data_IF_660469363903
#
_entry.id   IF_660469363903
#
_cell.length_a   1.000
_cell.length_b   1.000
_cell.length_c   1.000
_cell.angle_alpha   90.00
_cell.angle_beta   90.00
_cell.angle_gamma   90.00
#
_symmetry.space_group_name_H-M   'P 1'
#
loop_
_entity.id
_entity.type
_entity.pdbx_description
1 polymer ?
#
# COMPACT_ATOMS: atom_id res chain seq x y z
N UNK A 1 -2.93 -18.95 8.33
CA UNK A 1 -2.03 -17.47 7.71
C UNK A 1 -1.06 -17.50 7.67
N UNK A 2 -0.44 -16.89 6.61
CA UNK A 2 1.31 -16.00 6.45
C UNK A 2 0.88 -14.66 6.04
N UNK A 3 2.03 -13.72 6.70
CA UNK A 3 1.91 -12.90 6.39
C UNK A 3 2.99 -12.10 5.65
N UNK A 4 2.83 -11.00 4.75
CA UNK A 4 4.03 -10.33 4.00
C UNK A 4 3.69 -8.96 4.58
N UNK A 5 4.65 -8.49 5.06
CA UNK A 5 4.87 -7.17 6.13
C UNK A 5 5.68 -6.15 5.15
N UNK A 6 5.23 -4.70 5.15
CA UNK A 6 6.25 -3.72 4.61
C UNK A 6 7.55 -3.99 5.59
N UNK A 7 8.66 -2.94 5.24
CA UNK A 7 9.64 -2.83 6.42
C UNK A 7 10.48 -1.28 6.02
N UNK A 8 10.75 -0.55 7.01
CA UNK A 8 11.34 0.33 6.88
C UNK A 8 12.65 0.36 7.08
N UNK A 9 13.75 -0.63 7.06
CA UNK A 9 14.55 -1.29 7.06
C UNK A 9 15.48 -1.31 8.44
N UNK A 10 14.84 -1.15 9.44
CA UNK A 10 14.84 -1.46 11.12
C UNK A 10 15.03 -3.06 11.30
N UNK A 11 16.46 -3.29 11.68
CA UNK A 11 16.64 -4.88 11.79
C UNK A 11 16.61 -5.11 13.15
N UNK A 12 15.77 -4.22 14.09
CA UNK A 12 15.12 -4.69 15.44
C UNK A 12 13.64 -4.97 15.69
N UNK A 13 12.84 -4.19 14.37
CA UNK A 13 11.62 -4.60 14.12
C UNK A 13 11.30 -5.91 13.32
N UNK A 14 12.74 -6.74 12.54
CA UNK A 14 12.18 -8.03 11.91
C UNK A 14 12.29 -9.41 13.26
N UNK A 15 13.62 -8.70 14.47
CA UNK A 15 13.46 -9.52 15.42
C UNK A 15 12.15 -9.43 16.21
N UNK A 16 11.41 -8.77 16.55
CA UNK A 16 9.92 -8.59 17.19
C UNK A 16 8.70 -8.96 16.57
N UNK A 17 8.99 -9.07 15.27
CA UNK A 17 7.96 -9.79 14.10
C UNK A 17 8.49 -11.29 14.32
N UNK A 18 9.34 -12.03 14.04
CA UNK A 18 9.83 -13.11 13.91
C UNK A 18 8.95 -14.36 14.84
N UNK A 19 8.42 -13.89 15.91
CA UNK A 19 7.30 -14.85 17.05
C UNK A 19 6.14 -15.00 16.12
N UNK A 20 5.43 -14.24 14.91
CA UNK A 20 4.19 -14.13 14.64
C UNK A 20 4.38 -14.70 12.90
N UNK A 21 2.86 -15.50 12.21
CA UNK A 21 3.35 -15.98 11.25
C UNK A 21 3.61 -14.51 9.64
N UNK A 22 4.86 -14.47 10.16
CA UNK A 22 5.65 -13.07 9.18
C UNK A 22 6.29 -14.25 7.78
N UNK A 23 5.92 -14.43 6.78
CA UNK A 23 6.79 -15.12 5.52
C UNK A 23 7.29 -14.46 5.28
N UNK A 24 7.13 -13.20 4.82
CA UNK A 24 8.41 -12.54 4.21
C UNK A 24 8.56 -10.86 4.37
N UNK A 25 9.09 -10.12 4.75
CA UNK A 25 8.80 -8.72 4.45
C UNK A 25 9.09 -8.17 3.04
N UNK A 26 8.77 -6.66 2.57
CA UNK A 26 9.07 -6.33 1.36
C UNK A 26 9.11 -5.06 1.36
N UNK A 27 10.44 -4.49 0.34
CA UNK A 27 11.06 -3.14 0.59
C UNK A 27 11.66 -2.95 -0.87
N UNK A 28 11.53 -1.75 -0.80
CA UNK A 28 12.99 -1.46 -1.99
C UNK A 28 13.86 -0.22 -1.48
N UNK A 29 14.81 0.14 -2.40
CA UNK A 29 15.73 1.39 -2.28
C UNK A 29 14.54 2.58 -2.33
N UNK A 30 15.09 3.89 -1.91
CA UNK A 30 14.42 4.79 -1.93
C UNK A 30 14.31 5.26 -4.20
N UNK A 31 15.26 5.24 -4.37
CA UNK A 31 15.39 5.31 -5.80
C UNK A 31 16.28 3.99 -6.48
N UNK A 32 15.35 3.98 -7.22
CA UNK A 32 16.24 2.61 -8.51
C UNK A 32 15.89 3.06 -9.82
N UNK A 33 16.34 2.59 -10.99
CA UNK A 33 16.32 2.57 -12.08
C UNK A 33 14.45 2.35 -12.64
N UNK A 34 13.99 1.03 -11.60
CA UNK A 34 12.66 0.62 -12.39
C UNK A 34 11.71 2.14 -11.43
N UNK A 35 11.72 2.11 -10.03
CA UNK A 35 10.60 2.93 -9.70
C UNK A 35 9.79 1.95 -9.04
N UNK A 36 8.92 2.77 -8.63
CA UNK A 36 7.42 1.64 -7.61
C UNK A 36 6.46 2.33 -6.53
N UNK A 37 5.63 1.45 -6.08
CA UNK A 37 4.29 2.13 -5.40
C UNK A 37 4.58 3.29 -4.17
N UNK A 38 5.68 3.79 -4.74
CA UNK A 38 5.93 5.06 -3.01
C UNK A 38 6.83 6.18 -3.76
N UNK A 39 6.50 7.16 -3.94
CA UNK A 39 7.38 8.16 -4.38
C UNK A 39 9.18 8.22 -3.04
N UNK A 40 9.91 8.88 -3.57
CA UNK A 40 11.18 8.42 -2.91
C UNK A 40 11.40 9.30 -1.93
N UNK A 41 10.49 10.54 -1.85
CA UNK A 41 10.32 11.07 -0.13
C UNK A 41 9.80 10.60 0.64
N UNK A 42 9.03 9.57 0.51
CA UNK A 42 8.35 8.96 1.27
C UNK A 42 8.89 7.50 2.14
N UNK A 43 10.12 7.25 1.44
CA UNK A 43 10.61 5.39 1.86
C UNK A 43 11.76 5.66 2.32
N UNK A 44 12.73 7.04 2.75
CA UNK A 44 13.82 7.39 3.72
C UNK A 44 14.78 7.21 2.95
N UNK A 45 16.40 6.56 3.64
CA UNK A 45 17.40 6.86 2.65
C UNK A 45 18.17 5.71 2.47
N UNK A 46 17.74 4.51 2.34
CA UNK A 46 18.19 3.21 2.40
C UNK A 46 19.03 3.03 1.60
N UNK A 47 20.48 2.46 1.85
CA UNK A 47 21.19 2.20 0.75
C UNK A 47 21.36 0.73 0.55
N UNK A 48 22.30 0.40 -0.87
CA UNK A 48 22.47 -1.55 -0.76
C UNK A 48 22.78 -1.76 0.00
N UNK A 49 23.98 -1.49 1.08
CA UNK A 49 24.76 -1.87 2.25
C UNK A 49 23.52 -2.05 3.43
N UNK A 50 22.92 -1.32 3.76
CA UNK A 50 21.69 -1.51 3.99
C UNK A 50 20.87 -2.41 4.55
N UNK A 51 20.36 -2.43 3.03
CA UNK A 51 19.54 -3.53 1.91
C UNK A 51 20.19 -4.82 2.62
N UNK A 52 21.61 -5.11 2.13
CA UNK A 52 22.26 -6.35 2.53
C UNK A 52 22.37 -6.42 3.87
N UNK A 53 22.51 -5.73 4.44
CA UNK A 53 22.22 -6.11 6.57
C UNK A 53 20.87 -6.54 6.26
N UNK A 54 20.05 -6.21 6.15
CA UNK A 54 19.05 -6.44 6.42
C UNK A 54 17.96 -7.48 5.94
N UNK A 55 18.62 -7.94 4.80
CA UNK A 55 18.14 -9.37 4.17
C UNK A 55 18.64 -10.26 5.14
N UNK A 56 20.17 -10.32 5.14
CA UNK A 56 20.74 -11.44 5.89
C UNK A 56 20.31 -11.35 7.57
N UNK A 57 19.81 -10.38 8.18
CA UNK A 57 18.68 -10.16 9.27
C UNK A 57 17.17 -11.18 9.29
N UNK A 58 16.41 -10.09 8.05
CA UNK A 58 15.66 -11.15 7.90
C UNK A 58 15.55 -12.81 7.61
N UNK A 59 16.65 -13.04 7.21
CA UNK A 59 16.88 -14.50 7.33
C UNK A 59 17.32 -15.18 8.18
N UNK A 60 18.57 -14.61 9.08
CA UNK A 60 18.27 -15.42 10.17
C UNK A 60 16.97 -15.14 11.22
N UNK A 61 16.33 -14.81 11.51
CA UNK A 61 14.67 -14.77 12.14
C UNK A 61 14.18 -15.93 11.06
N UNK A 62 14.32 -16.39 10.44
CA UNK A 62 13.66 -17.21 9.03
C UNK A 62 12.53 -16.56 8.25
N UNK A 63 12.91 -15.31 8.01
CA UNK A 63 11.73 -14.33 7.36
C UNK A 63 12.38 -14.15 5.85
N UNK A 64 12.03 -13.88 4.53
CA UNK A 64 12.38 -14.11 3.27
C UNK A 64 12.01 -12.36 2.96
N UNK A 65 12.92 -12.22 2.26
CA UNK A 65 12.61 -10.50 1.74
C UNK A 65 12.47 -10.44 0.51
N UNK A 66 11.19 -9.61 0.14
CA UNK A 66 10.86 -9.52 -1.55
C UNK A 66 10.92 -7.98 -1.87
N UNK A 67 11.70 -7.94 -2.74
CA UNK A 67 12.23 -6.47 -3.68
C UNK A 67 11.23 -6.07 -4.50
N UNK A 68 10.92 -4.69 -4.11
CA UNK A 68 9.80 -4.00 -5.15
C UNK A 68 10.51 -3.69 -6.33
N UNK A 69 10.07 -3.93 -7.62
CA UNK A 69 10.81 -3.07 -8.74
C UNK A 69 9.05 -3.14 -9.75
N UNK A 70 7.84 -2.58 -8.99
CA UNK A 70 6.79 -2.80 -9.13
C UNK A 70 5.64 -1.44 -9.94
N UNK A 71 7.26 -0.74 -10.93
CA UNK A 71 6.14 0.81 -11.52
C UNK A 71 5.68 -0.06 -12.69
N UNK A 72 4.47 0.58 -12.56
CA UNK A 72 3.44 0.31 -13.88
C UNK A 72 3.59 1.26 -15.35
N UNK A 73 4.86 1.86 -15.45
CA UNK A 73 5.58 2.44 -16.16
C UNK A 73 6.93 3.05 -15.88
N UNK A 74 7.92 2.40 -17.02
CA UNK A 74 9.23 3.33 -16.70
C UNK A 74 9.31 4.14 -18.19
N UNK A 75 8.69 4.89 -18.50
CA UNK A 75 8.73 5.77 -19.92
C UNK A 75 10.12 4.67 -20.65
N UNK A 76 9.14 3.69 -21.13
CA UNK A 76 10.48 2.95 -22.28
C UNK A 76 11.33 2.93 -21.95
N UNK A 77 12.12 2.53 -20.38
CA UNK A 77 13.74 2.44 -20.37
C UNK A 77 14.04 1.25 -20.68
N UNK A 78 13.29 0.53 -20.27
CA UNK A 78 13.42 -1.12 -20.37
C UNK A 78 13.56 -1.53 -22.50
N UNK A 79 13.43 -0.45 -23.01
CA UNK A 79 13.59 -1.11 -24.76
C UNK A 79 14.90 -0.56 -24.95
N UNK A 80 15.55 0.18 -24.51
CA UNK A 80 16.88 0.95 -24.60
C UNK A 80 17.73 -0.01 -24.13
N UNK A 81 19.27 -0.35 -24.78
CA UNK A 81 19.92 -1.02 -23.92
C UNK A 81 20.86 -0.52 -22.83
N UNK A 82 20.78 0.79 -22.84
CA UNK A 82 21.28 1.49 -21.04
C UNK A 82 20.26 0.91 -20.35
N UNK A 83 19.22 1.30 -20.46
CA UNK A 83 18.11 1.00 -19.54
C UNK A 83 18.16 -0.54 -18.79
N UNK A 84 18.45 -1.40 -19.58
CA UNK A 84 17.94 -3.20 -19.96
C UNK A 84 19.30 -3.24 -18.90
N UNK A 85 20.72 -2.63 -19.31
CA UNK A 85 22.02 -3.26 -18.83
C UNK A 85 21.76 -2.64 -17.06
N UNK A 86 21.20 -1.70 -16.74
CA UNK A 86 20.76 -1.18 -15.38
C UNK A 86 19.82 -1.66 -14.68
N UNK A 87 19.04 -1.91 -15.40
CA UNK A 87 17.68 -3.03 -14.77
C UNK A 87 18.74 -4.22 -14.01
N UNK A 88 19.13 -5.21 -15.45
CA UNK A 88 20.20 -6.41 -15.15
C UNK A 88 21.27 -6.18 -13.81
N UNK A 89 22.07 -5.10 -14.03
CA UNK A 89 22.71 -4.75 -12.78
C UNK A 89 22.16 -4.79 -11.81
N UNK A 90 20.98 -4.01 -11.56
CA UNK A 90 20.35 -4.20 -10.24
C UNK A 90 19.71 -5.71 -9.78
N UNK A 91 18.88 -6.16 -10.67
CA UNK A 91 18.88 -7.77 -10.56
C UNK A 91 19.82 -8.78 -10.01
N UNK A 92 21.28 -8.30 -10.63
CA UNK A 92 22.63 -8.81 -10.38
C UNK A 92 22.53 -8.45 -8.96
N UNK A 93 22.83 -7.55 -8.47
CA UNK A 93 23.18 -6.92 -6.63
C UNK A 93 22.12 -7.54 -5.88
N UNK A 94 21.03 -7.59 -6.68
CA UNK A 94 19.61 -8.43 -5.17
C UNK A 94 19.94 -9.25 -5.38
N UNK A 95 20.48 -10.34 -6.15
CA UNK A 95 21.14 -11.92 -6.31
C UNK A 95 22.23 -11.96 -5.17
N UNK A 96 22.86 -11.07 -5.79
CA UNK A 96 24.33 -11.46 -4.80
C UNK A 96 24.15 -11.22 -3.21
N UNK A 97 23.14 -10.51 -2.72
CA UNK A 97 22.92 -9.99 -1.39
C UNK A 97 21.76 -10.98 -0.64
N UNK A 98 21.10 -12.18 -1.85
CA UNK A 98 20.27 -12.97 -1.30
C UNK A 98 18.94 -12.74 -0.92
N UNK A 99 18.12 -11.52 -2.46
CA UNK A 99 16.89 -11.30 -2.14
C UNK A 99 16.15 -12.54 -3.06
N UNK A 100 15.26 -12.88 -1.94
CA UNK A 100 14.71 -14.21 -2.13
C UNK A 100 13.49 -13.80 -3.46
N UNK A 101 12.42 -12.96 -3.56
CA UNK A 101 11.65 -12.61 -4.85
C UNK A 101 11.50 -11.08 -5.19
N UNK A 102 11.02 -11.22 -6.05
CA UNK A 102 11.16 -9.84 -6.87
C UNK A 102 9.69 -9.61 -7.45
N UNK A 103 8.85 -8.41 -6.91
CA UNK A 103 7.47 -7.96 -7.28
C UNK A 103 7.26 -7.28 -8.09
N UNK A 104 7.03 -7.14 -9.21
CA UNK A 104 6.95 -6.42 -10.54
C UNK A 104 5.40 -6.29 -10.93
N UNK A 105 5.02 -5.48 -11.95
CA UNK A 105 3.89 -4.84 -12.66
C UNK A 105 3.28 -4.59 -14.46
N UNK A 106 5.04 -5.09 -14.81
CA UNK A 106 5.15 -5.35 -15.88
C UNK A 106 5.23 -6.63 -16.63
N UNK A 107 4.34 -7.07 -17.82
CA UNK A 107 4.92 -8.62 -18.25
C UNK A 107 6.06 -8.17 -18.89
N UNK A 108 7.20 -7.80 -19.37
CA UNK A 108 7.95 -7.60 -20.01
C UNK A 108 9.05 -8.07 -18.77
N UNK A 109 8.82 -7.32 -17.43
CA UNK A 109 10.09 -7.74 -16.51
C UNK A 109 9.55 -8.91 -16.41
N UNK A 110 8.18 -9.39 -15.93
CA UNK A 110 8.30 -10.61 -15.46
C UNK A 110 8.79 -11.70 -16.28
N UNK A 111 8.90 -12.00 -17.92
CA UNK A 111 9.33 -12.82 -18.51
C UNK A 111 10.78 -12.67 -18.73
N UNK A 112 11.35 -11.18 -18.22
CA UNK A 112 12.99 -11.44 -18.04
C UNK A 112 13.54 -12.22 -16.84
N UNK A 113 12.96 -11.40 -15.96
CA UNK A 113 13.02 -11.94 -14.30
C UNK A 113 13.07 -13.76 -14.82
N UNK A 114 11.73 -14.37 -14.96
CA UNK A 114 11.31 -15.58 -14.89
C UNK A 114 12.68 -16.78 -16.13
N UNK A 115 12.96 -15.57 -17.22
CA UNK A 115 14.21 -16.48 -17.95
C UNK A 115 15.51 -16.69 -17.92
N UNK A 116 16.15 -15.27 -17.09
CA UNK A 116 17.17 -15.05 -16.82
C UNK A 116 17.46 -15.01 -15.47
N UNK A 117 16.56 -15.06 -14.70
CA UNK A 117 16.82 -14.86 -13.17
C UNK A 117 16.04 -15.77 -12.42
N UNK A 118 15.94 -17.02 -12.61
CA UNK A 118 14.88 -17.88 -12.02
C UNK A 118 15.51 -18.22 -10.77
N UNK A 119 16.32 -17.89 -10.05
CA UNK A 119 16.17 -18.13 -8.64
C UNK A 119 15.72 -17.09 -7.30
N UNK A 120 15.19 -16.17 -8.73
CA UNK A 120 13.95 -15.29 -7.54
C UNK A 120 12.36 -16.11 -8.10
N UNK A 121 11.92 -15.74 -6.60
CA UNK A 121 10.71 -16.07 -6.62
C UNK A 121 9.92 -14.81 -7.71
N UNK A 122 9.13 -14.47 -8.31
CA UNK A 122 8.11 -13.86 -9.28
C UNK A 122 7.01 -13.75 -8.52
N UNK A 123 6.75 -12.30 -7.89
CA UNK A 123 5.70 -11.79 -7.71
C UNK A 123 5.01 -10.86 -8.62
N UNK A 124 3.84 -10.82 -8.41
CA UNK A 124 2.81 -9.57 -9.17
C UNK A 124 2.40 -8.98 -8.19
N UNK A 125 2.90 -7.42 -8.53
CA UNK A 125 1.94 -6.52 -7.62
C UNK A 125 0.54 -5.90 -7.93
N UNK A 126 0.20 -5.11 -6.92
CA UNK A 126 -1.24 -4.88 -7.54
C UNK A 126 -1.56 -3.73 -8.40
N UNK A 127 -0.25 -3.18 -8.89
CA UNK A 127 -0.31 -2.50 -9.98
C UNK A 127 -0.34 -3.19 -11.14
N UNK A 128 -0.43 -4.61 -11.35
CA UNK A 128 -0.94 -5.48 -12.73
C UNK A 128 -2.21 -5.31 -12.77
N UNK A 129 -3.31 -4.47 -11.76
CA UNK A 129 -4.74 -4.40 -11.45
C UNK A 129 -5.28 -6.03 -11.89
N UNK A 130 -4.87 -6.93 -11.21
CA UNK A 130 -5.25 -8.48 -11.26
C UNK A 130 -6.80 -8.41 -10.43
N UNK A 131 -8.01 -8.29 -11.37
CA UNK A 131 -8.88 -8.38 -10.91
C UNK A 131 -10.30 -9.15 -11.61
N UNK A 132 -9.55 -10.52 -12.26
CA UNK A 132 -10.47 -10.86 -13.04
C UNK A 132 -9.69 -12.56 -13.37
N UNK A 133 -10.58 -13.30 -13.21
CA UNK A 133 -10.26 -15.04 -13.80
C UNK A 133 -9.02 -15.13 -14.99
N UNK A 134 -9.00 -14.33 -15.72
CA UNK A 134 -8.46 -13.82 -17.04
C UNK A 134 -6.96 -13.52 -16.79
N UNK A 135 -7.02 -12.28 -16.16
CA UNK A 135 -5.81 -11.39 -15.92
C UNK A 135 -4.86 -12.55 -15.33
N UNK A 136 -5.56 -13.14 -13.46
CA UNK A 136 -5.02 -13.95 -13.73
C UNK A 136 -4.02 -14.70 -13.86
N UNK A 137 -4.79 -15.91 -15.28
CA UNK A 137 -4.15 -16.77 -16.25
C UNK A 137 -2.88 -16.30 -16.94
N UNK A 138 -3.71 -15.04 -17.19
CA UNK A 138 -2.32 -14.50 -17.91
C UNK A 138 -1.02 -14.48 -17.43
N UNK A 139 -0.97 -13.93 -16.05
CA UNK A 139 0.09 -14.00 -15.42
C UNK A 139 0.22 -14.72 -14.62
N UNK A 140 -0.60 -15.87 -14.55
CA UNK A 140 -0.01 -17.28 -13.89
C UNK A 140 1.05 -18.29 -14.97
N UNK A 141 0.56 -17.88 -16.20
CA UNK A 141 1.61 -18.28 -17.64
C UNK A 141 2.46 -17.53 -18.08
N UNK A 142 2.75 -16.88 -17.53
CA UNK A 142 4.37 -15.73 -17.88
C UNK A 142 5.02 -16.33 -16.46
N UNK A 143 4.26 -17.34 -15.62
CA UNK A 143 5.55 -17.87 -14.60
C UNK A 143 5.52 -17.48 -13.38
N UNK A 144 4.61 -16.75 -12.93
CA UNK A 144 4.30 -15.86 -11.64
C UNK A 144 4.03 -17.28 -10.49
N UNK A 145 4.61 -16.78 -9.37
CA UNK A 145 4.55 -17.68 -7.94
C UNK A 145 3.77 -17.12 -7.71
N UNK A 146 3.22 -15.94 -7.07
CA UNK A 146 2.41 -15.16 -6.53
C UNK A 146 1.80 -13.94 -7.25
N UNK A 147 0.60 -13.68 -6.85
CA UNK A 147 -0.40 -12.93 -7.42
C UNK A 147 -1.22 -12.16 -6.08
N UNK A 148 -0.70 -10.87 -6.14
CA UNK A 148 -1.42 -9.62 -5.41
C UNK A 148 -2.45 -9.12 -5.89
N UNK A 149 -4.00 -9.33 -5.67
CA UNK A 149 -4.77 -8.94 -6.26
C UNK A 149 -5.23 -7.79 -5.87
N UNK A 150 -5.79 -7.43 -7.04
CA UNK A 150 -6.79 -5.84 -6.98
C UNK A 150 -7.30 -5.70 -5.76
N UNK A 151 -7.04 -4.40 -4.50
CA UNK A 151 -8.05 -4.55 -3.61
C UNK A 151 -8.54 -3.86 -3.82
N UNK A 152 -9.10 -2.77 -4.29
CA UNK A 152 -9.76 -1.40 -4.26
C UNK A 152 -11.37 -1.94 -4.57
N UNK A 153 -10.90 -2.66 -5.36
CA UNK A 153 -12.62 -3.40 -6.29
C UNK A 153 -13.41 -4.64 -5.84
N UNK A 154 -12.39 -5.60 -5.69
CA UNK A 154 -12.67 -6.95 -5.52
C UNK A 154 -12.50 -7.41 -3.89
N UNK A 155 -11.50 -7.08 -3.33
CA UNK A 155 -11.82 -7.37 -1.52
C UNK A 155 -13.18 -7.52 -1.19
N UNK A 156 -14.32 -7.11 -1.57
CA UNK A 156 -15.46 -7.54 -1.11
C UNK A 156 -16.21 -8.53 -1.93
N UNK A 157 -16.13 -9.03 -3.35
CA UNK A 157 -16.55 -9.47 -3.70
C UNK A 157 -16.47 -10.97 -4.33
N UNK A 158 -16.77 -11.69 -3.17
CA UNK A 158 -16.46 -13.11 -2.71
C UNK A 158 -16.69 -13.64 -3.96
N UNK A 159 -17.80 -14.15 -4.52
CA UNK A 159 -17.92 -14.60 -5.93
C UNK A 159 -16.91 -14.57 -6.92
N UNK A 160 -16.52 -13.25 -7.17
CA UNK A 160 -15.09 -12.94 -7.74
C UNK A 160 -13.85 -13.71 -7.64
N UNK A 161 -13.85 -13.54 -6.35
CA UNK A 161 -11.80 -14.09 -5.36
C UNK A 161 -12.41 -15.12 -5.62
N UNK A 162 -13.24 -15.69 -5.46
CA UNK A 162 -13.58 -17.37 -5.59
C UNK A 162 -13.15 -18.14 -6.81
N UNK A 163 -14.11 -17.24 -7.51
CA UNK A 163 -13.48 -17.66 -9.41
C UNK A 163 -12.14 -17.17 -9.66
N UNK A 164 -11.34 -16.53 -9.18
CA UNK A 164 -10.14 -16.29 -9.64
C UNK A 164 -9.13 -16.93 -8.96
N UNK A 165 -9.18 -17.81 -7.64
CA UNK A 165 -8.68 -18.94 -6.98
C UNK A 165 -8.65 -20.13 -7.17
N UNK A 166 -10.13 -20.35 -7.94
CA UNK A 166 -10.43 -21.63 -8.96
C UNK A 166 -9.86 -21.39 -10.76
N UNK A 167 -9.35 -20.55 -11.00
CA UNK A 167 -8.79 -20.26 -12.28
C UNK A 167 -7.19 -20.62 -12.12
N UNK A 168 -6.60 -20.54 -11.12
CA UNK A 168 -5.32 -20.54 -10.94
C UNK A 168 -4.49 -20.98 -9.70
N UNK A 169 -3.52 -21.74 -10.23
CA UNK A 169 -3.23 -22.72 -9.13
C UNK A 169 -1.77 -22.08 -8.27
N UNK A 170 -0.99 -20.72 -9.00
CA UNK A 170 -0.19 -20.11 -8.19
C UNK A 170 -0.50 -19.63 -6.74
N UNK A 171 0.45 -18.60 -5.88
CA UNK A 171 -0.35 -18.27 -4.65
C UNK A 171 -1.09 -17.25 -5.12
N UNK A 172 -2.05 -17.03 -4.15
CA UNK A 172 -2.91 -15.72 -3.89
C UNK A 172 -2.72 -14.80 -2.79
N UNK A 173 -2.37 -13.57 -3.25
CA UNK A 173 -2.56 -12.38 -1.88
C UNK A 173 -2.97 -11.50 -2.14
N UNK A 174 -3.79 -11.14 -0.71
CA UNK A 174 -4.37 -10.31 -0.74
C UNK A 174 -3.96 -8.99 0.38
N UNK A 175 -4.39 -7.64 -0.15
CA UNK A 175 -3.93 -6.39 0.80
C UNK A 175 -5.42 -6.70 1.93
N UNK A 176 -4.60 -6.45 3.51
CA UNK A 176 -5.38 -6.20 4.15
C UNK A 176 -5.83 -4.91 5.06
N UNK A 177 -4.92 -4.31 5.01
CA UNK A 177 -5.02 -3.01 5.41
C UNK A 177 -4.64 -1.61 4.59
N UNK A 178 -5.93 -1.17 4.25
CA UNK A 178 -5.82 0.44 3.22
C UNK A 178 -6.98 1.16 4.00
N UNK A 179 -7.05 2.65 3.07
CA UNK A 179 -7.61 3.32 3.46
C UNK A 179 -8.19 3.78 1.90
N UNK A 180 -7.63 3.68 0.62
CA UNK A 180 -8.11 3.77 -0.92
C UNK A 180 -9.49 4.18 -0.73
N UNK A 181 -10.10 4.81 -1.52
CA UNK A 181 -11.30 4.87 -2.58
C UNK A 181 -12.11 3.82 -2.64
N UNK A 182 -13.22 3.00 -2.61
CA UNK A 182 -13.91 2.26 -3.43
C UNK A 182 -13.56 2.68 -4.65
N UNK A 183 -13.37 1.22 -5.40
CA UNK A 183 -13.61 1.36 -6.24
C UNK A 183 -12.39 2.96 -7.45
N UNK A 184 -11.79 3.35 -6.70
CA UNK A 184 -10.96 4.53 -7.05
C UNK A 184 -10.53 5.18 -8.19
N UNK A 185 -11.43 6.09 -8.46
CA UNK A 185 -11.23 5.79 -9.84
C UNK A 185 -10.20 6.77 -10.63
N UNK A 186 -9.06 7.33 -9.56
CA UNK A 186 -7.62 8.11 -9.70
C UNK A 186 -6.72 6.56 -9.33
N UNK A 187 -6.81 5.48 -9.66
CA UNK A 187 -6.19 4.72 -9.76
C UNK A 187 -4.92 4.44 -10.30
N UNK A 188 -5.22 4.11 -11.08
CA UNK A 188 -4.17 4.78 -12.55
C UNK A 188 -3.04 5.39 -12.40
N UNK A 189 -4.00 6.89 -12.66
CA UNK A 189 -2.88 8.00 -12.72
C UNK A 189 -1.88 7.98 -11.30
N UNK A 190 -2.62 7.90 -9.91
CA UNK A 190 -1.77 7.53 -8.86
C UNK A 190 -0.48 6.33 -9.04
N UNK A 191 -1.16 5.93 -9.41
CA UNK A 191 0.20 4.50 -9.61
C UNK A 191 1.37 4.67 -10.38
N UNK A 192 0.92 5.80 -11.79
CA UNK A 192 1.73 6.06 -12.71
C UNK A 192 2.27 7.51 -12.02
N UNK A 193 1.90 8.01 -11.35
CA UNK A 193 2.49 9.36 -10.80
C UNK A 193 3.52 8.87 -9.82
N UNK A 194 3.34 7.57 -8.84
CA UNK A 194 4.01 7.14 -8.25
C UNK A 194 5.13 6.55 -8.23
N UNK A 195 5.00 5.53 -9.65
CA UNK A 195 6.20 5.19 -10.26
C UNK A 195 7.10 5.80 -10.77
N UNK A 196 7.01 7.07 -11.11
CA UNK A 196 7.78 8.30 -11.91
C UNK A 196 7.84 9.26 -10.87
N UNK A 197 7.31 9.36 -9.46
CA UNK A 197 8.30 10.12 -8.72
C UNK A 197 9.34 9.15 -7.81
N UNK A 198 9.25 7.82 -8.25
CA UNK A 198 10.56 7.21 -7.29
C UNK A 198 11.55 6.36 -8.19
N UNK A 199 11.67 6.87 -9.57
CA UNK A 199 12.37 6.20 -10.20
C UNK A 199 14.13 7.47 -10.37
N UNK A 200 14.73 6.94 -10.81
CA UNK A 200 16.26 7.58 -10.89
C UNK A 200 15.97 9.10 -11.74
N UNK A 201 15.63 8.28 -12.96
CA UNK A 201 15.27 9.24 -14.36
C UNK A 201 14.67 10.97 -14.31
N UNK A 202 13.21 10.58 -13.52
CA UNK A 202 12.68 11.81 -13.44
C UNK A 202 13.27 12.39 -12.44
N UNK A 203 13.41 13.89 -12.89
CA UNK A 203 13.73 14.52 -12.11
C UNK A 203 12.38 15.74 -11.58
N UNK A 204 11.54 15.59 -12.01
CA UNK A 204 10.53 16.61 -11.07
C UNK A 204 9.31 16.15 -9.99
N UNK A 205 9.39 17.38 -9.38
CA UNK A 205 9.10 16.46 -7.51
C UNK A 205 7.43 16.11 -8.36
N UNK A 206 7.15 14.80 -7.70
CA UNK A 206 5.88 14.98 -7.63
C UNK A 206 4.92 14.87 -6.07
N UNK A 207 3.96 15.72 -6.56
CA UNK A 207 3.09 16.30 -5.33
C UNK A 207 2.08 14.75 -5.48
N UNK A 208 1.42 14.52 -4.74
CA UNK A 208 0.54 13.90 -4.59
C UNK A 208 -0.96 14.01 -4.54
N UNK A 209 -1.23 14.43 -5.49
CA UNK A 209 -2.89 14.98 -5.67
C UNK A 209 -3.67 13.87 -5.38
N UNK A 210 -3.39 12.46 -5.86
CA UNK A 210 -4.58 11.61 -5.34
C UNK A 210 -4.50 11.68 -4.12
N UNK A 211 -3.38 11.66 -3.40
CA UNK A 211 -3.04 11.32 -1.83
C UNK A 211 -4.28 13.02 -0.99
N UNK A 212 -4.47 13.82 -1.75
CA UNK A 212 -4.48 15.18 -1.46
C UNK A 212 -6.22 15.43 -2.15
N UNK A 213 -6.34 14.40 -2.75
CA UNK A 213 -7.89 14.31 -3.49
C UNK A 213 -8.55 13.29 -2.12
N UNK A 214 -7.86 12.27 -2.13
CA UNK A 214 -8.94 11.40 -1.62
C UNK A 214 -9.06 11.24 0.40
N UNK A 215 -7.82 12.74 0.83
CA UNK A 215 -7.57 12.57 1.88
C UNK A 215 -8.94 14.20 2.79
N UNK A 216 -9.21 14.36 1.43
CA UNK A 216 -10.27 15.43 1.66
C UNK A 216 -11.72 15.10 1.14
N UNK A 217 -11.66 14.28 0.42
CA UNK A 217 -12.76 13.14 -0.33
C UNK A 217 -13.49 12.80 1.43
N UNK A 218 -12.37 11.83 1.92
CA UNK A 218 -12.78 11.04 3.37
C UNK A 218 -13.12 12.10 4.49
N UNK A 219 -12.57 13.40 4.36
CA UNK A 219 -12.65 14.55 5.72
C UNK A 219 -13.98 14.63 5.54
N UNK A 220 -14.93 14.77 4.21
CA UNK A 220 -16.00 15.64 3.83
C UNK A 220 -17.12 14.52 3.88
N UNK A 221 -16.88 13.17 3.41
CA UNK A 221 -17.54 12.02 3.72
C UNK A 221 -17.05 10.80 4.73
N UNK A 222 -16.74 10.87 5.45
CA UNK A 222 -16.18 9.75 6.66
C UNK A 222 -16.87 8.72 6.12
N UNK A 223 -17.67 8.13 5.91
CA UNK A 223 -18.44 7.10 4.84
C UNK A 223 -17.27 6.08 4.04
N UNK A 224 -16.31 6.87 3.62
CA UNK A 224 -15.56 6.22 2.58
C UNK A 224 -14.50 5.53 3.48
N UNK A 225 -14.14 6.13 4.59
CA UNK A 225 -13.42 5.30 5.58
C UNK A 225 -13.89 3.76 5.79
N UNK A 226 -15.17 3.86 6.15
CA UNK A 226 -15.83 2.08 6.31
C UNK A 226 -16.47 1.37 4.87
N UNK A 227 -16.38 2.38 3.57
CA UNK A 227 -17.26 1.47 2.31
C UNK A 227 -15.39 1.26 1.46
N UNK A 228 -14.27 1.37 2.03
CA UNK A 228 -13.19 1.32 1.98
C UNK A 228 -12.72 -0.66 2.26
N UNK A 229 -12.11 -1.17 0.89
CA UNK A 229 -12.37 -2.42 1.04
C UNK A 229 -11.00 -3.32 1.99
N UNK A 230 -10.77 -2.55 3.03
CA UNK A 230 -9.94 -3.08 3.67
C UNK A 230 -10.29 -4.73 4.65
N UNK A 231 -10.04 -5.71 5.19
CA UNK A 231 -10.12 -7.02 5.58
C UNK A 231 -9.84 -6.42 7.32
N UNK A 232 -10.71 -6.85 8.22
CA UNK A 232 -10.53 -6.67 9.20
C UNK A 232 -9.85 -8.06 10.19
N UNK A 233 -8.75 -7.85 11.25
CA UNK A 233 -8.48 -8.78 11.47
C UNK A 233 -9.35 -10.06 12.21
N UNK A 234 -10.60 -9.85 12.87
CA UNK A 234 -11.45 -11.08 12.89
C UNK A 234 -12.27 -11.74 11.38
N UNK A 235 -12.29 -11.10 10.11
CA UNK A 235 -12.62 -11.56 9.21
C UNK A 235 -11.45 -12.31 8.60
N UNK A 236 -10.11 -12.46 8.72
CA UNK A 236 -9.11 -13.09 8.01
C UNK A 236 -9.90 -14.83 8.05
N UNK A 237 -10.31 -15.60 8.64
CA UNK A 237 -10.86 -16.35 8.65
C UNK A 237 -12.18 -16.90 7.84
N UNK A 238 -12.92 -16.01 7.36
CA UNK A 238 -13.68 -16.17 6.03
C UNK A 238 -13.32 -15.67 4.88
N UNK A 239 -11.82 -15.03 4.82
CA UNK A 239 -10.98 -15.39 3.40
C UNK A 239 -10.08 -16.26 3.03
N UNK A 240 -9.87 -17.37 4.37
CA UNK A 240 -9.05 -17.97 4.17
C UNK A 240 -9.81 -19.33 4.10
N UNK A 241 -11.12 -19.58 4.43
CA UNK A 241 -12.30 -20.18 4.27
C UNK A 241 -12.48 -20.63 2.22
N UNK A 242 -12.22 -18.89 1.47
CA UNK A 242 -12.16 -18.57 0.29
C UNK A 242 -11.02 -19.56 0.07
N UNK A 243 -10.25 -19.87 0.51
CA UNK A 243 -8.73 -20.59 -0.30
C UNK A 243 -7.82 -19.46 -0.17
N UNK A 244 -7.64 -18.09 0.55
CA UNK A 244 -6.85 -17.31 0.68
C UNK A 244 -6.07 -17.30 2.30
N UNK A 245 -4.67 -17.56 1.83
CA UNK A 245 -4.44 -17.85 3.14
C UNK A 245 -2.57 -17.04 2.92
N UNK A 246 -2.50 -16.12 2.45
CA UNK A 246 -1.84 -14.98 2.46
C UNK A 246 -2.20 -13.81 2.36
N UNK A 247 -1.50 -12.63 3.07
CA UNK A 247 -2.22 -11.35 3.38
C UNK A 247 -0.95 -10.53 3.65
N UNK A 248 -1.47 -9.14 2.76
CA UNK A 248 -0.28 -8.41 2.65
C UNK A 248 -0.33 -6.95 3.52
N UNK A 249 0.25 -6.92 4.62
CA UNK A 249 0.42 -5.44 5.28
C UNK A 249 0.82 -4.57 5.06
N UNK A 250 0.19 -3.20 4.84
CA UNK A 250 1.04 -1.74 4.66
C UNK A 250 1.03 -1.31 5.53
N UNK A 251 2.09 0.04 6.10
CA UNK A 251 2.71 0.88 4.97
C UNK A 251 4.46 0.71 5.36
N UNK A 252 4.77 1.10 4.65
CA UNK A 252 6.53 0.66 4.59
C UNK A 252 6.91 2.04 5.02
N UNK A 253 6.19 3.36 4.94
CA UNK A 253 7.24 5.16 5.55
C UNK A 253 6.41 4.50 7.21
N UNK A 254 5.54 3.26 8.03
CA UNK A 254 5.13 3.30 9.37
C UNK A 254 6.12 3.17 10.09
N UNK A 255 6.35 3.92 11.42
CA UNK A 255 7.15 3.56 12.53
C UNK A 255 6.99 2.00 12.71
N UNK A 256 8.05 1.51 13.53
CA UNK A 256 8.26 0.12 13.89
C UNK A 256 7.11 -0.39 14.38
N UNK A 257 7.09 0.38 15.79
CA UNK A 257 6.34 0.16 17.23
C UNK A 257 4.86 0.03 16.21
N UNK A 258 4.28 1.20 15.41
CA UNK A 258 2.61 0.62 14.60
C UNK A 258 3.04 -0.61 13.81
N UNK A 259 3.96 -0.80 12.81
CA UNK A 259 3.87 -1.85 12.37
C UNK A 259 3.92 -3.38 13.07
N UNK A 260 4.36 -2.94 13.96
CA UNK A 260 4.48 -4.64 15.05
C UNK A 260 2.58 -4.48 15.71
N UNK A 261 2.19 -3.79 16.08
CA UNK A 261 0.80 -3.71 16.70
C UNK A 261 0.26 -3.72 15.40
N UNK A 262 0.43 -3.76 14.02
CA UNK A 262 -0.30 -4.01 12.85
C UNK A 262 -0.55 -5.65 12.54
N UNK A 263 1.06 -6.08 13.03
CA UNK A 263 1.48 -7.94 12.98
C UNK A 263 0.30 -8.37 14.31
N UNK A 264 0.25 -7.66 15.05
CA UNK A 264 -0.23 -8.29 15.92
C UNK A 264 -1.59 -8.42 16.27
N UNK A 265 -2.20 -7.58 15.59
CA UNK A 265 -3.24 -7.40 15.29
C UNK A 265 -4.14 -8.23 14.47
N UNK A 266 -3.68 -8.69 13.20
CA UNK A 266 -3.71 -9.77 12.43
C UNK A 266 -3.66 -11.00 12.79
N UNK A 267 -2.30 -11.08 13.44
CA UNK A 267 -1.82 -12.27 13.90
C UNK A 267 -2.83 -12.90 15.21
N UNK A 268 -3.50 -12.33 15.97
CA UNK A 268 -4.34 -12.21 17.10
C UNK A 268 -5.84 -12.15 16.42
N UNK A 269 -6.11 -12.26 15.20
CA UNK A 269 -7.26 -11.70 14.48
C UNK A 269 -8.37 -10.69 15.70
N UNK A 270 -7.47 -9.15 16.33
CA UNK A 270 -8.39 -8.56 17.02
C UNK A 270 -7.93 -6.96 16.02
N UNK A 271 -8.87 -6.54 15.82
CA UNK A 271 -8.85 -4.86 15.47
C UNK A 271 -8.29 -3.91 16.93
N UNK A 272 -7.36 -3.37 16.49
CA UNK A 272 -7.69 -1.95 17.73
C UNK A 272 -8.91 -1.29 17.88
N UNK A 273 -8.93 -0.41 19.42
CA UNK A 273 -10.19 0.00 19.28
C UNK A 273 -10.33 1.86 18.76
N UNK A 274 -9.12 2.35 17.82
CA UNK A 274 -9.12 2.97 17.01
C UNK A 274 -8.92 2.22 15.35
N UNK A 275 -10.15 1.86 14.05
CA UNK A 275 -9.24 1.01 13.39
C UNK A 275 -8.44 1.74 12.60
N UNK A 276 -8.24 3.44 12.53
CA UNK A 276 -7.16 4.37 11.92
C UNK A 276 -5.97 3.38 11.88
N UNK A 277 -5.59 3.16 13.35
CA UNK A 277 -3.97 2.74 13.36
C UNK A 277 -4.15 1.36 12.63
N UNK A 278 -4.46 0.94 12.01
CA UNK A 278 -4.59 -0.54 11.09
C UNK A 278 -4.64 0.34 9.89
N UNK A 279 -5.69 0.75 9.28
CA UNK A 279 -5.93 1.39 7.79
C UNK A 279 -5.16 2.42 6.91
N UNK A 280 -4.79 3.23 8.35
CA UNK A 280 -4.51 4.79 7.60
C UNK A 280 -2.64 4.59 6.93
N UNK A 281 -2.55 5.24 5.99
CA UNK A 281 -1.12 5.02 5.38
C UNK A 281 -0.18 6.70 6.33
N UNK A 282 -0.82 7.53 6.93
CA UNK A 282 -0.52 8.55 7.77
C UNK A 282 -0.97 8.71 9.07
N UNK A 283 -0.70 10.19 9.29
CA UNK A 283 -1.29 10.40 10.65
C UNK A 283 -0.41 9.78 12.25
N UNK A 284 0.30 8.92 11.75
CA UNK A 284 1.13 8.94 12.49
C UNK A 284 1.47 9.66 14.36
N UNK A 285 2.08 9.27 15.40
CA UNK A 285 2.02 9.89 16.70
C UNK A 285 3.80 9.84 16.57
N UNK A 286 3.80 9.41 15.85
CA UNK A 286 5.70 9.49 16.01
C UNK A 286 6.74 9.75 14.22
N UNK A 287 8.02 10.26 14.52
CA UNK A 287 8.50 10.70 13.32
C UNK A 287 8.67 9.79 12.33
N UNK A 288 8.24 10.24 11.09
CA UNK A 288 8.79 9.33 10.32
C UNK A 288 9.89 9.89 9.58
N UNK A 289 10.44 8.77 8.77
CA UNK A 289 12.11 9.33 8.18
C UNK A 289 11.56 10.09 6.43
N UNK A 290 12.01 11.04 6.08
CA UNK A 290 11.29 12.14 5.15
C UNK A 290 12.78 12.00 4.50
N UNK A 291 12.49 12.41 2.92
CA UNK A 291 13.48 13.40 2.13
C UNK A 291 12.41 14.64 2.00
N UNK A 292 13.60 15.69 1.95
CA UNK A 292 12.59 17.42 2.02
C UNK A 292 13.24 17.68 1.18
N UNK A 293 14.40 17.11 0.39
CA UNK A 293 14.76 18.54 -0.85
C UNK A 293 14.58 18.11 -1.61
N UNK A 294 13.38 18.32 -2.17
CA UNK A 294 11.40 18.66 -2.90
C UNK A 294 11.04 19.72 -2.43
N UNK A 295 11.33 20.06 -1.40
CA UNK A 295 10.53 20.90 -0.91
C UNK A 295 11.21 22.81 -0.69
N UNK A 296 12.48 22.19 -1.21
CA UNK A 296 13.34 23.37 -2.20
C UNK A 296 12.91 23.67 -3.34
N UNK A 297 12.61 22.58 -3.94
CA UNK A 297 12.22 23.25 -5.58
C UNK A 297 10.94 23.52 -5.15
N UNK A 298 10.23 23.19 -4.64
CA UNK A 298 8.59 23.18 -4.93
C UNK A 298 8.48 24.64 -4.26
N UNK A 299 9.22 25.29 -3.34
CA UNK A 299 9.15 26.72 -3.06
C UNK A 299 9.71 27.45 -3.96
N UNK A 300 10.60 26.98 -4.77
CA UNK A 300 11.31 27.65 -6.12
C UNK A 300 9.97 27.99 -7.33
N UNK A 301 9.34 27.02 -7.87
CA UNK A 301 8.41 26.84 -8.58
C UNK A 301 6.94 27.24 -8.24
N UNK A 302 6.49 27.11 -7.18
CA UNK A 302 5.76 27.48 -5.94
C UNK A 302 5.01 27.68 -4.95
N UNK A 303 5.94 29.62 -4.72
CA UNK A 303 5.73 30.02 -4.16
C UNK A 303 4.21 29.93 -2.64
N UNK A 304 3.54 30.78 -3.67
CA UNK A 304 2.40 30.49 -3.00
C UNK A 304 1.40 29.55 -2.56
N UNK A 305 1.93 28.35 -3.26
CA UNK A 305 1.10 26.95 -2.58
C UNK A 305 2.10 26.29 -1.25
N UNK A 306 3.43 26.65 -1.30
CA UNK A 306 4.34 25.66 0.04
C UNK A 306 3.60 26.01 1.17
N UNK A 307 3.64 27.48 1.36
CA UNK A 307 3.16 27.56 3.04
C UNK A 307 1.50 26.99 3.44
N UNK A 308 0.85 27.30 2.59
CA UNK A 308 -0.58 26.07 2.99
C UNK A 308 -0.44 24.85 2.62
N UNK A 309 -0.07 24.17 1.65
CA UNK A 309 0.55 22.96 1.44
C UNK A 309 1.37 22.56 2.67
N UNK A 310 2.51 22.84 3.12
CA UNK A 310 3.05 22.72 4.38
C UNK A 310 1.90 22.62 5.75
N UNK A 311 1.47 23.39 5.84
CA UNK A 311 0.54 23.74 6.71
C UNK A 311 -0.83 22.57 6.57
N UNK A 312 -1.22 22.33 5.70
CA UNK A 312 -1.93 21.22 5.16
C UNK A 312 -1.49 19.99 5.79
N UNK A 313 -0.62 19.40 5.27
CA UNK A 313 0.24 17.99 5.46
C UNK A 313 1.21 18.08 6.95
N UNK A 314 1.12 18.93 7.73
CA UNK A 314 1.62 19.27 9.52
C UNK A 314 0.17 18.84 9.92
N UNK A 315 -0.66 19.59 9.43
CA UNK A 315 -1.87 19.10 10.42
C UNK A 315 -2.76 18.00 10.39
N UNK A 316 -2.61 17.50 8.84
CA UNK A 316 -2.98 15.92 8.71
C UNK A 316 -2.74 15.04 9.14
N UNK A 317 -1.23 15.00 9.29
CA UNK A 317 -0.27 14.54 9.82
C UNK A 317 0.41 13.15 8.56
N UNK A 318 0.48 14.15 7.40
CA UNK A 318 1.14 13.39 6.49
C UNK A 318 2.24 13.14 6.14
N UNK A 319 2.52 14.56 7.17
CA UNK A 319 3.79 14.74 6.95
C UNK A 319 4.92 14.74 8.12
N UNK A 320 4.05 14.81 9.00
CA UNK A 320 4.61 15.01 10.47
C UNK A 320 3.95 14.52 11.25
N UNK A 321 4.33 13.97 12.48
CA UNK A 321 3.49 13.41 13.46
C UNK A 321 2.13 14.08 13.93
N UNK A 322 1.29 13.10 14.05
CA UNK A 322 -0.11 13.97 14.21
C UNK A 322 -0.14 13.88 16.15
N UNK A 323 -0.58 15.09 16.65
CA UNK A 323 -0.65 15.05 18.03
C UNK A 323 -1.94 14.80 18.03
N UNK A 324 -2.00 13.80 19.26
CA UNK A 324 -3.22 13.19 19.96
C UNK A 324 -4.26 12.60 18.76
N UNK A 325 -5.60 12.45 19.27
CA UNK A 325 -6.53 11.46 18.01
C UNK A 325 -7.13 12.16 17.46
N UNK A 326 -7.70 13.24 16.39
CA UNK A 326 -8.53 14.26 16.50
C UNK A 326 -9.49 13.33 15.65
N UNK A 327 -9.38 11.97 15.17
CA UNK A 327 -9.78 11.61 14.23
C UNK A 327 -10.16 10.15 14.99
N UNK A 328 -11.17 9.24 15.11
CA UNK A 328 -11.43 8.13 15.85
C UNK A 328 -12.58 7.42 15.22
N UNK A 329 -11.97 6.20 14.18
CA UNK A 329 -12.79 5.14 13.97
C UNK A 329 -12.84 3.95 15.41
N UNK A 330 -14.07 3.54 15.79
CA UNK A 330 -14.08 2.82 16.92
C UNK A 330 -14.50 1.31 16.06
N UNK A 331 -13.64 0.59 16.24
CA UNK A 331 -13.33 -0.68 15.57
C UNK A 331 -14.82 -1.59 16.19
N UNK A 332 -15.14 -1.07 17.32
CA UNK A 332 -15.80 -1.77 18.70
C UNK A 332 -17.05 -1.39 18.18
N UNK A 333 -17.50 -0.38 17.22
CA UNK A 333 -18.43 -0.31 17.07
C UNK A 333 -19.23 -0.35 15.31
N UNK A 334 -18.15 -1.11 14.85
CA UNK A 334 -18.55 -2.12 13.83
C UNK A 334 -19.14 -3.34 13.74
N UNK A 335 -20.01 -3.52 13.61
CA UNK A 335 -20.85 -4.83 13.75
C UNK A 335 -19.85 -6.33 13.61
N UNK A 336 -20.02 -6.98 14.23
CA UNK A 336 -19.67 -8.54 13.96
C UNK A 336 -19.54 -8.81 13.36
N UNK A 337 -21.13 -9.05 12.58
CA UNK A 337 -21.69 -9.71 10.79
C UNK A 337 -21.45 -8.60 10.02
N UNK A 338 -20.52 -7.55 10.34
CA UNK A 338 -20.05 -6.87 8.79
C UNK A 338 -20.21 -7.34 7.60
N UNK A 339 -19.02 -8.66 7.50
CA UNK A 339 -18.92 -8.93 6.59
C UNK A 339 -20.31 -9.72 6.10
N UNK A 340 -20.94 -10.47 6.53
CA UNK A 340 -22.48 -11.30 6.43
C UNK A 340 -23.02 -10.74 5.79
N UNK A 341 -23.28 -9.00 5.93
CA UNK A 341 -24.15 -8.34 5.79
C UNK A 341 -23.73 -7.50 4.68
N UNK A 342 -22.32 -7.18 4.79
CA UNK A 342 -21.58 -6.72 3.09
C UNK A 342 -22.44 -8.09 2.20
N UNK A 343 -21.92 -8.90 2.52
CA UNK A 343 -21.67 -10.29 1.30
C UNK A 343 -23.43 -10.39 0.64
N UNK A 344 -24.11 -9.96 0.88
CA UNK A 344 -25.79 -9.51 1.08
C UNK A 344 -25.92 -8.09 -0.20
N UNK A 345 -25.23 -7.44 0.01
CA UNK A 345 -25.50 -6.04 -0.48
C UNK A 345 -25.28 -5.97 -2.24
N UNK A 346 -25.57 -4.77 -2.77
CA UNK A 346 -25.08 -4.71 -3.98
C UNK A 346 -23.41 -4.17 -4.19
N UNK A 347 -23.11 -3.78 -2.88
CA UNK A 347 -21.60 -3.50 -3.61
C UNK A 347 -20.59 -4.94 -3.50
N UNK A 348 -21.06 -5.94 -2.94
CA UNK A 348 -20.24 -7.61 -3.10
C UNK A 348 -20.76 -8.33 -4.33
N UNK A 349 -21.82 -7.66 -4.96
CA UNK A 349 -22.08 -8.57 -6.72
C UNK A 349 -21.64 -7.44 -7.60
N UNK A 350 -22.26 -5.92 -7.48
CA UNK A 350 -22.85 -4.86 -8.72
C UNK A 350 -21.45 -3.91 -8.55
N UNK A 351 -21.10 -3.89 -7.37
CA UNK A 351 -19.85 -2.87 -7.01
C UNK A 351 -20.59 -1.17 -6.56
N UNK A 352 -22.23 -1.59 -6.88
CA UNK A 352 -23.13 -0.20 -6.25
C UNK A 352 -22.89 -0.21 -4.97
N UNK A 353 -22.96 1.33 -4.41
CA UNK A 353 -23.09 2.01 -2.58
C UNK A 353 -24.91 2.40 -2.63
N UNK A 354 -24.70 2.89 -4.07
CA UNK A 354 -26.16 4.30 -3.95
C UNK A 354 -27.24 4.05 -3.33
N UNK A 355 -28.01 2.78 -3.75
CA UNK A 355 -29.06 2.19 -2.79
C UNK A 355 -28.66 1.68 -1.48
N UNK A 356 -27.44 1.46 -0.75
CA UNK A 356 -27.58 0.92 0.36
C UNK A 356 -26.77 1.83 1.62
N UNK A 357 -28.11 2.09 2.30
CA UNK A 357 -26.98 3.06 3.75
C UNK A 357 -26.75 2.39 4.97
N UNK A 358 -25.90 1.54 4.47
CA UNK A 358 -25.39 0.67 5.77
C UNK A 358 -24.12 0.61 6.13
N UNK A 359 -22.99 1.11 5.25
CA UNK A 359 -21.64 2.06 6.06
C UNK A 359 -22.26 3.15 6.66
N UNK A 360 -23.25 4.09 6.08
CA UNK A 360 -23.29 5.46 6.52
C UNK A 360 -24.28 5.55 7.80
N UNK A 361 -24.96 4.36 8.20
CA UNK A 361 -25.46 3.87 9.91
C UNK A 361 -24.21 3.45 10.65
N UNK A 362 -23.45 2.78 10.19
CA UNK A 362 -22.07 2.12 10.95
C UNK A 362 -21.02 3.48 11.18
N UNK A 363 -21.11 4.34 10.20
CA UNK A 363 -20.46 5.76 10.51
C UNK A 363 -20.65 6.70 11.34
N UNK A 364 -22.18 6.81 11.60
CA UNK A 364 -22.40 7.59 12.37
C UNK A 364 -22.61 7.67 13.87
N UNK A 365 -22.04 6.07 14.37
CA UNK A 365 -22.16 5.74 15.86
C UNK A 365 -20.30 5.59 15.87
N UNK A 366 -19.55 5.03 14.81
CA UNK A 366 -18.03 4.66 14.63
C UNK A 366 -17.27 5.72 14.72
N UNK A 367 -17.91 7.09 13.91
CA UNK A 367 -16.56 8.18 13.84
C UNK A 367 -17.01 9.08 14.81
N UNK A 368 -15.73 9.62 14.92
CA UNK A 368 -15.70 10.73 15.44
C UNK A 368 -14.52 11.79 14.85
N UNK A 369 -14.65 12.97 15.01
CA UNK A 369 -13.56 14.13 14.59
C UNK A 369 -13.90 15.26 15.80
N UNK A 370 -12.61 15.75 15.80
CA UNK A 370 -12.53 17.29 16.36
C UNK A 370 -13.11 18.32 15.81
N UNK A 371 -14.11 19.08 16.22
CA UNK A 371 -14.59 20.03 15.36
C UNK A 371 -14.10 21.47 14.59
N UNK A 372 -13.07 21.36 16.02
CA UNK A 372 -11.49 22.71 15.00
C UNK A 372 -10.93 21.91 14.21
N UNK A 373 -10.30 20.67 14.49
CA UNK A 373 -9.33 19.96 13.41
C UNK A 373 -10.06 19.74 12.25
N UNK A 374 -11.52 19.13 11.96
CA UNK A 374 -12.34 19.58 10.80
C UNK A 374 -12.49 20.74 9.77
N UNK A 375 -12.19 21.80 10.58
CA UNK A 375 -12.62 23.14 10.05
C UNK A 375 -11.54 23.94 9.60
N UNK A 376 -10.40 23.74 10.20
CA UNK A 376 -9.30 23.97 9.86
C UNK A 376 -8.32 23.03 8.76
N UNK A 377 -8.94 21.78 8.56
CA UNK A 377 -8.64 20.74 7.59
C UNK A 377 -9.10 21.53 6.36
N UNK A 378 -10.55 21.70 6.05
CA UNK A 378 -11.45 22.54 5.45
C UNK A 378 -11.29 23.37 4.74
N UNK A 379 -10.10 24.21 5.57
CA UNK A 379 -10.06 25.54 5.12
C UNK A 379 -8.94 25.40 4.57
N UNK A 380 -8.01 24.72 4.93
CA UNK A 380 -6.90 24.25 4.41
C UNK A 380 -6.74 23.50 3.01
N UNK A 381 -7.57 22.60 3.02
CA UNK A 381 -7.56 21.73 1.54
C UNK A 381 -8.49 22.59 0.53
N UNK A 382 -9.67 23.44 0.56
CA UNK A 382 -10.28 24.81 -0.12
C UNK A 382 -9.06 25.35 -0.67
N UNK A 383 -8.05 26.26 0.14
CA UNK A 383 -6.69 26.83 -0.05
C UNK A 383 -5.74 26.57 -1.03
N UNK A 384 -5.36 25.14 -0.58
CA UNK A 384 -4.57 24.43 -1.60
C UNK A 384 -4.76 24.09 -2.73
N UNK A 385 -6.12 23.26 -3.06
CA UNK A 385 -6.87 23.20 -4.51
C UNK A 385 -7.03 24.78 -5.46
N UNK A 386 -7.55 25.47 -4.67
CA UNK A 386 -7.57 26.70 -5.29
C UNK A 386 -5.77 26.96 -5.83
N UNK A 387 -4.94 26.84 -5.35
CA UNK A 387 -3.80 27.10 -5.71
C UNK A 387 -3.27 26.08 -6.17
N UNK A 388 -3.77 24.98 -6.34
CA UNK A 388 -2.76 23.88 -7.09
C UNK A 388 -3.73 23.83 -8.76
N UNK A 389 -4.43 23.84 -8.69
CA UNK A 389 -6.13 24.72 -10.03
C UNK A 389 -5.63 25.68 -10.44
#
# INVERSE_FOLDING_TARGET
MKLSVATNFDNEFLKNIARYPVDEVYGKLPRDIVGGGRASYTTGTASMSQLASHVKTAHKNGIAFNYLLNAVCMGNREWSKHGMNEIRKLLDDLGHIGVDSITVSTPYLAEVIKKHYPGFGLKIGIFANIDTPTRARFWENLGADTLVLESFSINRRFSLLKAIRESVSCGLQLIANFSCLPNCPMQIYHMTGIAHGSNSADKNPFIDYCVLKCTSFTLENPCLLVKSNWIRPEDIDFYESLGFHSFKLLERNAPSDLMLKRVQAYSDKVSPDNLLELIQPFGFQKNVKMEYAWILRLLLERPRLIYPLYKLLKTRGLLLPLKGEPIVLSAKKIPQDFLQEVSQRPCSTIGSCETCNYCDRITESAYKIDPAFHEECTRLYKKVFRLLC
#
